data_IF_761120951067
#
_entry.id   IF_761120951067
#
_cell.length_a   1.000
_cell.length_b   1.000
_cell.length_c   1.000
_cell.angle_alpha   90.00
_cell.angle_beta   90.00
_cell.angle_gamma   90.00
#
_symmetry.space_group_name_H-M   'P 1'
#
loop_
_entity.id
_entity.type
_entity.pdbx_description
1 polymer ?
#
# COMPACT_ATOMS: atom_id res chain seq x y z
N UNK A 1 -28.57 9.18 22.01
CA UNK A 1 -28.07 10.78 21.93
C UNK A 1 -26.38 10.02 21.95
N UNK A 2 -25.90 9.62 23.22
CA UNK A 2 -24.46 8.80 23.62
C UNK A 2 -24.29 7.57 22.68
N UNK A 3 -25.23 6.94 22.64
CA UNK A 3 -24.82 5.79 21.93
C UNK A 3 -24.72 5.55 20.47
N UNK A 4 -25.22 6.93 19.75
CA UNK A 4 -25.41 7.40 18.11
C UNK A 4 -24.10 8.28 17.98
N UNK A 5 -23.39 8.90 18.93
CA UNK A 5 -22.12 9.87 18.79
C UNK A 5 -21.00 8.48 18.85
N UNK A 6 -20.58 7.62 19.89
CA UNK A 6 -20.22 6.92 20.10
C UNK A 6 -20.27 5.68 18.57
N UNK A 7 -20.66 5.69 17.45
CA UNK A 7 -21.34 4.86 16.79
C UNK A 7 -20.62 5.70 15.59
N UNK A 8 -20.74 6.64 15.48
CA UNK A 8 -20.30 7.55 14.47
C UNK A 8 -18.56 7.75 14.56
N UNK A 9 -18.26 7.91 15.87
CA UNK A 9 -16.97 7.86 16.07
C UNK A 9 -16.26 6.56 15.88
N UNK A 10 -17.07 5.69 15.89
CA UNK A 10 -15.85 4.40 16.18
C UNK A 10 -16.33 3.60 14.88
N UNK A 11 -16.63 3.83 13.87
CA UNK A 11 -17.10 3.83 12.22
C UNK A 11 -16.00 4.90 11.69
N UNK A 12 -15.56 6.01 11.43
CA UNK A 12 -14.73 6.91 11.34
C UNK A 12 -13.63 6.33 12.27
N UNK A 13 -13.30 5.95 12.89
CA UNK A 13 -11.71 5.36 13.42
C UNK A 13 -11.63 3.69 12.70
N UNK A 14 -12.62 3.31 12.66
CA UNK A 14 -12.14 2.02 11.75
C UNK A 14 -12.31 2.05 10.00
N UNK A 15 -12.70 3.15 9.58
CA UNK A 15 -12.45 3.56 8.74
C UNK A 15 -11.20 4.06 8.41
N UNK A 16 -10.83 4.95 9.29
CA UNK A 16 -9.10 5.16 9.33
C UNK A 16 -8.47 4.23 9.79
N UNK A 17 -8.45 3.51 10.31
CA UNK A 17 -7.48 2.14 11.32
C UNK A 17 -7.59 1.21 9.53
N UNK A 18 -8.50 1.31 9.11
CA UNK A 18 -8.19 0.46 7.73
C UNK A 18 -7.48 1.10 6.35
N UNK A 19 -7.89 2.42 6.11
CA UNK A 19 -6.92 3.33 5.66
C UNK A 19 -5.69 3.68 6.05
N UNK A 20 -5.47 3.42 7.27
CA UNK A 20 -3.83 3.61 7.60
C UNK A 20 -2.99 2.78 7.90
N UNK A 21 -3.37 1.25 7.70
CA UNK A 21 -3.09 -0.23 7.45
C UNK A 21 -2.25 -0.22 5.49
N UNK A 22 -2.96 0.60 5.15
CA UNK A 22 -2.64 0.94 3.70
C UNK A 22 -3.03 -0.51 2.63
N UNK A 23 -4.04 -0.14 0.73
CA UNK A 23 -3.92 -0.96 0.37
C UNK A 23 -3.10 -2.40 0.22
N UNK A 24 -1.77 -1.80 0.04
CA UNK A 24 -0.87 -2.67 -0.53
C UNK A 24 -0.43 -4.18 0.77
N UNK A 25 -0.21 -3.61 2.16
CA UNK A 25 -0.40 -4.46 2.71
C UNK A 25 -1.42 -5.17 3.45
N UNK A 26 -2.36 -5.06 3.27
CA UNK A 26 -3.84 -6.03 3.73
C UNK A 26 -3.62 -7.28 2.36
N UNK A 27 -3.55 -6.19 1.09
CA UNK A 27 -4.09 -7.50 -0.27
C UNK A 27 -2.70 -8.08 -0.44
N UNK A 28 -1.63 -7.83 0.57
CA UNK A 28 -0.42 -8.97 0.58
C UNK A 28 -0.46 -9.81 1.35
N UNK A 29 -1.02 -9.53 3.08
CA UNK A 29 -1.19 -10.64 3.85
C UNK A 29 -2.83 -11.48 2.94
N UNK A 30 -3.80 -10.57 2.75
CA UNK A 30 -4.55 -11.64 1.81
C UNK A 30 -4.07 -12.86 1.00
N UNK A 31 -3.87 -11.84 0.25
CA UNK A 31 -3.03 -12.65 -1.31
C UNK A 31 -1.90 -14.11 -0.38
N UNK A 32 -0.97 -14.10 0.37
CA UNK A 32 -0.37 -14.95 1.06
C UNK A 32 -1.17 -15.58 2.05
N UNK A 33 -2.13 -15.38 2.96
CA UNK A 33 -3.35 -16.08 3.65
C UNK A 33 -4.05 -16.94 2.64
N UNK A 34 -4.24 -16.81 1.31
CA UNK A 34 -4.98 -17.48 0.65
C UNK A 34 -4.49 -18.40 -0.67
N UNK A 35 -3.00 -18.44 -0.44
CA UNK A 35 -2.14 -19.05 -0.86
C UNK A 35 -1.36 -20.04 0.09
N UNK A 36 -1.28 -19.73 1.29
CA UNK A 36 -1.29 -20.90 2.18
C UNK A 36 -2.23 -21.92 2.34
N UNK A 37 -3.67 -20.98 2.07
CA UNK A 37 -4.72 -22.34 2.68
C UNK A 37 -4.69 -22.84 0.63
N UNK A 38 -5.26 -24.50 0.87
CA UNK A 38 -4.62 -25.24 0.24
C UNK A 38 -5.81 -25.26 -1.24
N UNK A 39 -6.15 -23.37 -1.59
CA UNK A 39 -6.82 -23.36 -2.40
C UNK A 39 -6.40 -23.16 -4.14
N UNK A 40 -7.13 -23.47 -5.19
CA UNK A 40 -6.39 -23.93 -6.35
C UNK A 40 -4.76 -22.78 -6.75
N UNK A 41 -4.97 -21.44 -6.20
CA UNK A 41 -3.85 -20.65 -6.33
C UNK A 41 -2.39 -21.54 -5.82
N UNK A 42 -2.78 -22.30 -4.79
CA UNK A 42 -1.33 -22.55 -3.96
C UNK A 42 -0.55 -24.21 -5.35
N UNK A 43 -1.90 -24.63 -6.12
CA UNK A 43 -1.43 -25.67 -7.04
C UNK A 43 -0.80 -25.16 -8.12
N UNK A 44 -1.89 -24.33 -8.30
CA UNK A 44 -0.37 -23.15 -9.44
C UNK A 44 0.74 -22.84 -9.43
N UNK A 45 0.83 -22.07 -7.87
CA UNK A 45 1.98 -21.37 -7.36
C UNK A 45 3.52 -22.78 -7.07
N UNK A 46 2.83 -24.09 -6.37
CA UNK A 46 3.31 -24.81 -6.63
C UNK A 46 4.47 -25.52 -8.47
N UNK A 47 3.11 -25.49 -9.46
CA UNK A 47 3.55 -26.27 -10.22
C UNK A 47 4.33 -24.92 -11.43
N UNK A 48 4.34 -23.88 -10.83
CA UNK A 48 5.53 -22.45 -11.18
C UNK A 48 6.61 -23.00 -10.85
N UNK A 49 6.93 -23.14 -9.51
CA UNK A 49 8.17 -23.31 -8.53
C UNK A 49 8.70 -24.99 -9.61
N UNK A 50 8.07 -25.87 -9.87
CA UNK A 50 8.25 -26.93 -10.68
C UNK A 50 8.69 -26.49 -11.65
N UNK A 51 8.06 -25.76 -12.40
CA UNK A 51 8.85 -25.37 -14.13
C UNK A 51 10.12 -24.27 -13.72
N UNK A 52 10.05 -23.60 -12.76
CA UNK A 52 11.24 -22.33 -12.64
C UNK A 52 12.80 -23.18 -12.52
N UNK A 53 12.47 -24.78 -11.24
CA UNK A 53 13.10 -25.69 -11.43
C UNK A 53 13.62 -26.52 -12.53
N UNK A 54 12.93 -26.89 -13.37
CA UNK A 54 13.16 -27.49 -15.05
C UNK A 54 14.12 -26.49 -15.73
N UNK A 55 13.41 -25.34 -15.82
CA UNK A 55 13.72 -24.36 -16.72
C UNK A 55 15.18 -23.80 -16.01
N UNK A 56 16.03 -23.98 -14.55
CA UNK A 56 16.96 -23.61 -14.22
C UNK A 56 17.97 -24.56 -14.63
N UNK A 57 17.40 -26.17 -14.45
CA UNK A 57 18.39 -27.34 -15.04
C UNK A 57 18.14 -27.22 -16.03
N UNK A 58 17.52 -26.83 -17.36
CA UNK A 58 18.03 -26.95 -18.82
C UNK A 58 19.17 -25.68 -19.48
N UNK A 59 18.68 -24.50 -18.56
CA UNK A 59 19.43 -23.36 -18.62
C UNK A 59 21.06 -23.60 -18.24
N UNK A 60 21.41 -24.66 -17.30
CA UNK A 60 22.44 -25.04 -16.70
C UNK A 60 22.64 -26.20 -17.78
N UNK A 61 22.26 -27.19 -18.49
CA UNK A 61 22.58 -27.64 -19.43
C UNK A 61 22.89 -27.38 -21.10
N UNK A 62 22.30 -25.78 -21.09
CA UNK A 62 22.67 -25.65 -22.58
C UNK A 62 23.94 -24.82 -22.11
N UNK A 63 24.09 -23.91 -21.07
CA UNK A 63 25.13 -23.34 -20.87
C UNK A 63 26.45 -24.15 -20.94
N UNK A 64 26.19 -25.49 -20.08
CA UNK A 64 27.13 -26.52 -20.39
C UNK A 64 27.77 -27.23 -21.53
N UNK A 65 26.94 -27.07 -22.39
CA UNK A 65 27.01 -27.71 -24.10
C UNK A 65 27.40 -26.81 -24.81
N UNK A 66 28.80 -27.41 -26.28
CA UNK A 66 29.10 -26.06 -26.62
C UNK A 66 28.30 -26.15 -27.88
N UNK A 67 28.22 -25.42 -28.74
CA UNK A 67 26.96 -24.68 -29.51
C UNK A 67 28.15 -24.93 -31.10
N UNK A 68 29.01 -25.39 -31.16
CA UNK A 68 29.50 -25.52 -32.33
C UNK A 68 29.58 -27.39 -32.33
N UNK A 69 30.32 -27.95 -31.20
CA UNK A 69 30.76 -29.05 -31.54
C UNK A 69 29.51 -30.18 -31.03
N UNK A 70 28.66 -30.09 -30.22
CA UNK A 70 27.77 -30.81 -30.11
C UNK A 70 26.27 -29.91 -30.38
N UNK A 71 25.87 -29.25 -31.87
CA UNK A 71 24.61 -28.44 -32.42
C UNK A 71 23.89 -29.41 -32.12
N UNK A 72 23.29 -30.31 -32.80
CA UNK A 72 22.31 -31.41 -32.49
C UNK A 72 22.04 -31.17 -30.88
N UNK A 73 22.58 -31.56 -30.19
CA UNK A 73 22.28 -31.74 -28.41
C UNK A 73 21.81 -29.86 -28.07
N UNK A 74 22.46 -29.08 -28.64
CA UNK A 74 22.21 -27.56 -28.48
C UNK A 74 21.02 -27.29 -28.65
N UNK A 75 20.70 -27.80 -29.96
CA UNK A 75 19.27 -27.18 -30.79
C UNK A 75 17.94 -28.06 -30.06
N UNK A 76 18.61 -29.11 -29.90
CA UNK A 76 16.73 -29.45 -28.88
C UNK A 76 17.13 -29.58 -27.07
N UNK A 77 18.35 -28.88 -27.05
CA UNK A 77 18.07 -28.27 -25.61
C UNK A 77 17.57 -26.50 -25.69
N UNK A 78 17.94 -25.88 -26.40
CA UNK A 78 17.49 -24.87 -26.92
C UNK A 78 15.94 -25.00 -27.18
N UNK A 79 15.53 -25.31 -27.98
CA UNK A 79 13.64 -25.73 -28.01
C UNK A 79 13.29 -25.95 -27.22
N UNK A 80 13.53 -26.94 -26.18
CA UNK A 80 13.15 -27.50 -24.41
C UNK A 80 13.50 -25.37 -23.72
N UNK A 81 14.10 -25.28 -23.42
CA UNK A 81 14.37 -23.57 -23.41
C UNK A 81 13.57 -22.35 -23.64
N UNK A 82 13.32 -22.60 -24.47
CA UNK A 82 11.83 -21.91 -25.46
C UNK A 82 11.01 -22.19 -24.76
N UNK A 83 10.55 -23.47 -24.99
CA UNK A 83 9.33 -24.07 -24.63
C UNK A 83 9.07 -24.10 -23.19
N UNK A 84 9.96 -24.27 -22.34
CA UNK A 84 9.37 -23.67 -21.25
C UNK A 84 9.77 -22.26 -20.43
N UNK A 85 10.52 -21.42 -20.97
CA UNK A 85 10.32 -20.08 -20.77
C UNK A 85 8.76 -19.77 -21.29
N UNK A 86 8.30 -20.22 -22.49
CA UNK A 86 6.91 -19.79 -23.15
C UNK A 86 5.78 -20.22 -22.17
N UNK A 87 5.85 -21.50 -21.15
CA UNK A 87 5.37 -21.83 -20.08
C UNK A 87 5.32 -20.85 -19.13
N UNK A 88 6.59 -21.03 -18.43
CA UNK A 88 6.47 -19.63 -17.24
C UNK A 88 6.07 -18.66 -17.64
N UNK A 89 6.14 -17.86 -18.73
CA UNK A 89 5.57 -16.84 -19.06
C UNK A 89 4.01 -16.86 -19.55
N UNK A 90 3.22 -17.63 -19.45
CA UNK A 90 1.58 -17.72 -19.51
C UNK A 90 1.43 -17.97 -18.09
N UNK A 91 1.98 -18.97 -17.24
CA UNK A 91 1.69 -18.94 -15.34
C UNK A 91 1.92 -17.69 -14.95
N UNK A 92 3.07 -16.97 -15.51
CA UNK A 92 3.42 -15.83 -15.13
C UNK A 92 1.96 -14.82 -14.51
N UNK A 93 1.70 -14.69 -16.30
CA UNK A 93 1.01 -13.85 -16.63
C UNK A 93 -1.09 -13.91 -15.98
N UNK A 94 -1.14 -15.55 -16.05
CA UNK A 94 -2.13 -16.03 -15.16
C UNK A 94 -2.42 -15.41 -13.87
N UNK A 95 -1.19 -15.65 -12.96
CA UNK A 95 -1.14 -15.16 -11.62
C UNK A 95 -1.14 -13.94 -11.54
N UNK A 96 -0.34 -12.68 -12.24
CA UNK A 96 -0.40 -11.23 -12.45
C UNK A 96 -1.91 -11.22 -12.67
N UNK A 97 -2.84 -11.75 -13.32
CA UNK A 97 -4.32 -11.61 -13.44
C UNK A 97 -4.86 -11.85 -12.19
N UNK A 98 -5.18 -13.03 -11.84
CA UNK A 98 -5.03 -13.09 -10.75
C UNK A 98 -5.46 -12.38 -9.71
N UNK A 99 -4.11 -11.81 -9.02
CA UNK A 99 -3.77 -11.18 -8.13
C UNK A 99 -4.24 -9.62 -8.37
N UNK A 100 -4.28 -9.31 -9.67
CA UNK A 100 -5.11 -7.94 -10.17
C UNK A 100 -6.46 -7.89 -9.95
N UNK A 101 -6.88 -8.78 -10.25
CA UNK A 101 -8.73 -9.41 -9.87
C UNK A 101 -8.73 -9.29 -8.59
N UNK A 102 -7.94 -10.19 -7.96
CA UNK A 102 -7.97 -9.96 -6.67
C UNK A 102 -7.97 -8.38 -5.52
N UNK A 103 -7.07 -8.31 -6.05
CA UNK A 103 -6.54 -6.13 -5.60
C UNK A 103 -7.72 -5.65 -5.90
N UNK A 104 -8.60 -5.70 -7.25
CA UNK A 104 -9.59 -4.63 -7.77
C UNK A 104 -11.17 -5.19 -6.55
N UNK A 105 -10.70 -6.58 -6.81
CA UNK A 105 -12.08 -7.18 -5.55
C UNK A 105 -12.13 -6.55 -4.06
N UNK A 106 -10.69 -6.72 -3.30
CA UNK A 106 -10.52 -6.05 -2.22
C UNK A 106 -10.68 -4.57 -2.37
N UNK A 107 -9.84 -4.51 -3.40
CA UNK A 107 -10.58 -2.98 -3.50
C UNK A 107 -12.01 -2.24 -3.50
N UNK A 108 -13.10 -2.76 -4.07
CA UNK A 108 -14.12 -3.00 -3.97
C UNK A 108 -14.91 -3.30 -2.63
N UNK A 109 -14.35 -4.36 -1.87
CA UNK A 109 -15.26 -4.84 -0.43
C UNK A 109 -14.81 -3.16 0.27
N UNK A 110 -13.05 -3.55 0.15
CA UNK A 110 -12.80 -1.88 1.20
C UNK A 110 -13.46 -0.61 1.14
N UNK A 111 -14.02 -0.14 -0.10
CA UNK A 111 -14.90 0.82 -0.36
C UNK A 111 -16.33 1.04 0.67
N UNK A 112 -17.08 -0.43 0.18
CA UNK A 112 -17.83 -0.98 0.55
C UNK A 112 -18.33 -1.22 1.99
N UNK A 113 -16.94 -1.11 2.83
CA UNK A 113 -16.54 -1.44 4.16
C UNK A 113 -16.56 0.18 4.82
N UNK A 114 -15.69 0.89 4.30
CA UNK A 114 -15.55 2.11 4.75
C UNK A 114 -16.12 2.60 4.28
N UNK A 115 -16.23 3.27 3.04
CA UNK A 115 -17.61 4.44 2.83
C UNK A 115 -18.75 4.01 3.04
N UNK A 116 -19.47 2.95 2.47
CA UNK A 116 -20.99 2.78 2.56
C UNK A 116 -21.25 2.93 4.37
N UNK A 117 -20.88 2.56 5.65
CA UNK A 117 -20.97 3.11 6.63
C UNK A 117 -20.94 4.54 6.88
N UNK A 118 -20.43 5.03 6.46
CA UNK A 118 -19.96 6.48 6.69
C UNK A 118 -20.85 7.29 6.24
N UNK A 119 -21.98 6.92 4.74
CA UNK A 119 -23.29 7.50 4.45
C UNK A 119 -24.31 6.95 4.92
N UNK A 120 -24.57 5.65 5.44
CA UNK A 120 -25.20 5.08 5.65
C UNK A 120 -25.62 5.61 7.36
N UNK A 121 -24.79 5.75 7.73
CA UNK A 121 -25.05 6.39 9.75
C UNK A 121 -25.66 7.34 9.31
N UNK A 122 -25.12 8.83 8.68
CA UNK A 122 -25.92 10.23 8.77
C UNK A 122 -27.25 9.83 8.16
N UNK A 123 -27.48 8.82 6.86
CA UNK A 123 -28.67 8.91 6.57
C UNK A 123 -29.31 8.43 7.39
N UNK A 124 -29.43 7.79 8.09
CA UNK A 124 -30.24 6.87 9.03
C UNK A 124 -30.35 7.77 10.22
N UNK A 125 -29.42 7.98 10.94
CA UNK A 125 -29.71 9.37 12.12
C UNK A 125 -30.30 10.87 11.83
N UNK A 126 -30.24 10.92 10.39
CA UNK A 126 -30.17 12.34 10.07
C UNK A 126 -31.66 13.12 10.42
N UNK A 127 -32.65 12.43 10.61
CA UNK A 127 -33.60 13.53 11.83
C UNK A 127 -33.11 13.40 12.86
N UNK A 128 -32.31 12.94 13.88
CA UNK A 128 -31.87 13.17 14.71
C UNK A 128 -30.73 14.02 15.61
N UNK A 129 -31.75 15.14 16.19
CA UNK A 129 -30.48 16.24 16.64
C UNK A 129 -29.27 15.81 17.52
N UNK A 130 -28.61 15.67 17.01
CA UNK A 130 -27.14 15.07 18.03
C UNK A 130 -27.22 15.69 19.28
N UNK A 131 -26.92 17.53 19.08
CA UNK A 131 -26.64 18.16 20.14
C UNK A 131 -27.21 19.56 19.98
N UNK A 132 -27.52 20.18 21.33
CA UNK A 132 -28.44 21.49 20.81
C UNK A 132 -27.68 22.46 20.83
N UNK A 133 -27.60 22.98 20.64
CA UNK A 133 -26.84 24.41 20.77
C UNK A 133 -27.73 25.87 21.66
N UNK A 134 -26.86 26.32 22.39
CA UNK A 134 -27.26 27.12 23.36
C UNK A 134 -27.61 28.30 22.74
N UNK A 135 -28.97 28.75 22.76
CA UNK A 135 -29.23 30.18 21.57
C UNK A 135 -28.57 31.13 21.80
N UNK A 136 -28.12 32.11 20.83
CA UNK A 136 -27.19 33.23 20.52
C UNK A 136 -25.69 32.58 20.65
N UNK A 137 -25.23 31.93 20.73
CA UNK A 137 -23.59 31.32 21.17
C UNK A 137 -23.08 31.43 19.67
N UNK A 138 -23.85 31.03 18.51
CA UNK A 138 -23.43 30.78 17.00
C UNK A 138 -23.87 31.78 15.83
N UNK A 139 -23.22 32.51 15.12
CA UNK A 139 -24.19 33.21 13.96
C UNK A 139 -24.87 31.99 13.16
N UNK A 140 -26.32 32.84 12.93
CA UNK A 140 -27.21 32.05 11.76
C UNK A 140 -26.85 31.26 10.89
N UNK A 141 -25.67 31.72 10.28
CA UNK A 141 -25.05 30.71 9.46
C UNK A 141 -24.42 29.57 9.45
N UNK A 142 -23.63 29.81 11.00
CA UNK A 142 -23.09 28.51 11.15
C UNK A 142 -23.99 27.28 11.96
N UNK A 143 -25.09 28.18 12.57
CA UNK A 143 -26.13 27.42 12.84
C UNK A 143 -26.67 26.34 11.77
N UNK A 144 -26.84 27.46 10.90
CA UNK A 144 -27.75 26.41 9.31
C UNK A 144 -26.55 25.24 8.96
N UNK A 145 -25.13 26.14 8.57
CA UNK A 145 -24.45 24.65 8.13
C UNK A 145 -24.40 23.81 8.73
N UNK A 146 -24.30 23.83 10.33
CA UNK A 146 -23.96 22.54 11.17
C UNK A 146 -25.50 21.77 11.20
N UNK A 147 -26.38 22.27 10.74
CA UNK A 147 -27.99 21.51 11.26
C UNK A 147 -28.07 20.83 9.39
N UNK A 148 -27.30 21.40 8.51
CA UNK A 148 -27.71 20.63 7.21
C UNK A 148 -27.45 19.38 7.61
N UNK A 149 -27.96 17.99 6.61
CA UNK A 149 -28.80 18.19 5.68
C UNK A 149 -30.32 18.01 6.09
N UNK A 150 -30.40 17.60 7.37
CA UNK A 150 -31.96 17.01 7.93
C UNK A 150 -31.84 17.22 9.50
N UNK A 151 -31.17 18.07 9.83
CA UNK A 151 -31.53 18.74 11.17
C UNK A 151 -32.45 19.78 11.55
N UNK A 152 -32.87 19.56 12.75
CA UNK A 152 -33.48 20.90 13.61
C UNK A 152 -32.63 22.03 13.22
N UNK A 153 -33.21 23.76 12.71
CA UNK A 153 -32.30 24.45 13.00
C UNK A 153 -32.22 24.91 14.33
N UNK A 154 -30.72 25.00 14.88
CA UNK A 154 -30.11 25.21 16.59
C UNK A 154 -29.57 23.42 17.25
N UNK A 155 -29.60 23.31 15.59
CA UNK A 155 -28.79 21.57 16.55
C UNK A 155 -27.53 21.19 15.95
N UNK A 156 -27.10 20.43 15.64
CA UNK A 156 -26.17 19.57 15.12
C UNK A 156 -26.48 18.65 14.72
N UNK A 157 -26.17 18.53 13.11
CA UNK A 157 -26.08 17.37 12.39
C UNK A 157 -25.43 16.00 12.22
N UNK A 158 -25.92 14.72 12.69
CA UNK A 158 -24.91 13.65 12.56
C UNK A 158 -23.99 13.73 11.24
N UNK A 159 -24.16 14.47 10.10
CA UNK A 159 -23.30 14.55 9.07
C UNK A 159 -22.10 15.44 9.62
N UNK A 160 -22.43 16.69 10.33
CA UNK A 160 -21.45 17.65 10.82
C UNK A 160 -20.70 17.03 11.90
N UNK A 161 -21.43 16.23 13.02
CA UNK A 161 -20.59 15.55 13.76
C UNK A 161 -19.73 14.49 13.06
N UNK A 162 -20.26 14.12 11.82
CA UNK A 162 -19.29 12.41 11.45
C UNK A 162 -17.61 13.56 11.07
N UNK A 163 -18.24 14.66 9.91
CA UNK A 163 -17.52 15.56 9.42
C UNK A 163 -16.46 16.16 10.31
N UNK A 164 -16.67 16.53 11.74
CA UNK A 164 -15.83 17.01 12.85
C UNK A 164 -14.84 15.77 13.04
N UNK A 165 -15.21 14.35 13.38
CA UNK A 165 -14.62 13.40 14.16
C UNK A 165 -13.67 13.25 12.92
N UNK A 166 -14.34 13.00 11.51
CA UNK A 166 -13.28 12.55 10.04
C UNK A 166 -12.07 13.74 10.31
N UNK A 167 -12.23 14.73 10.35
CA UNK A 167 -11.32 15.64 10.46
C UNK A 167 -10.13 15.96 11.50
N UNK A 168 -10.60 15.75 12.41
CA UNK A 168 -10.01 15.10 13.74
C UNK A 168 -8.98 14.30 13.65
N UNK A 169 -9.61 13.00 13.32
CA UNK A 169 -8.52 11.82 13.02
C UNK A 169 -7.88 11.84 12.15
N UNK A 170 -7.97 12.29 10.44
CA UNK A 170 -7.20 12.77 9.79
C UNK A 170 -5.95 13.52 10.61
N UNK A 171 -6.36 14.84 11.09
CA UNK A 171 -5.09 15.45 11.41
C UNK A 171 -4.14 14.61 12.56
N UNK A 172 -4.32 14.20 13.52
CA UNK A 172 -4.27 13.00 14.50
C UNK A 172 -3.53 12.10 13.41
N UNK A 173 -3.99 11.15 12.27
CA UNK A 173 -3.06 10.50 12.16
C UNK A 173 -2.01 11.29 11.22
N UNK A 174 -2.09 12.33 10.49
CA UNK A 174 -0.75 13.37 10.04
C UNK A 174 -0.02 13.79 10.84
N UNK A 175 0.01 13.89 12.04
CA UNK A 175 0.72 14.23 13.68
C UNK A 175 1.46 13.15 13.42
N UNK A 176 1.40 11.68 13.63
CA UNK A 176 1.59 10.57 14.03
C UNK A 176 2.69 10.12 12.85
N UNK A 177 2.22 9.85 11.65
CA UNK A 177 3.09 9.60 10.48
C UNK A 177 4.33 10.79 10.48
N UNK A 178 3.90 12.18 10.74
CA UNK A 178 5.12 13.20 10.71
C UNK A 178 5.88 12.41 12.05
N UNK A 179 5.44 12.43 12.96
CA UNK A 179 6.65 11.92 14.31
C UNK A 179 7.08 11.05 13.79
N UNK A 180 6.66 9.65 13.19
CA UNK A 180 7.34 8.52 12.99
C UNK A 180 8.35 8.76 11.64
N UNK A 181 7.78 9.54 11.20
CA UNK A 181 9.17 9.85 9.85
C UNK A 181 10.26 10.78 10.52
N UNK A 182 9.98 11.55 11.46
CA UNK A 182 11.07 12.50 12.26
C UNK A 182 11.73 11.11 12.99
N UNK A 183 11.01 10.67 13.18
CA UNK A 183 12.15 9.31 14.50
C UNK A 183 13.06 8.16 13.42
N UNK A 184 12.14 8.07 12.42
CA UNK A 184 13.20 7.05 11.53
C UNK A 184 14.22 8.07 10.34
N UNK A 185 13.70 9.29 10.33
CA UNK A 185 14.68 9.89 9.68
C UNK A 185 16.34 10.15 11.06
N UNK A 186 15.86 10.57 12.30
CA UNK A 186 17.11 10.90 13.05
C UNK A 186 17.61 9.78 13.75
N UNK A 187 16.82 8.32 13.12
CA UNK A 187 17.77 7.18 13.08
C UNK A 187 18.77 6.67 12.25
N UNK A 188 18.48 7.41 11.29
CA UNK A 188 19.57 7.24 10.05
C UNK A 188 20.31 8.17 9.67
N UNK A 189 20.49 9.33 10.50
CA UNK A 189 21.40 10.60 10.36
C UNK A 189 22.84 10.15 11.55
N UNK A 190 22.43 9.19 12.47
CA UNK A 190 23.59 8.47 13.37
C UNK A 190 24.15 7.77 12.97
N UNK A 191 24.98 7.57 12.09
CA UNK A 191 27.13 6.91 10.88
C UNK A 191 27.53 7.96 11.05
N UNK A 192 28.43 9.01 11.79
CA UNK A 192 29.27 9.54 11.69
C UNK A 192 30.56 8.41 11.23
N UNK A 193 30.93 8.53 9.61
CA UNK A 193 32.36 7.69 9.53
C UNK A 193 33.21 9.01 9.82
N UNK A 194 34.34 8.95 10.78
CA UNK A 194 35.30 9.99 10.71
C UNK A 194 36.20 9.44 9.57
N UNK A 195 36.32 10.53 8.56
CA UNK A 195 37.29 10.40 7.58
C UNK A 195 38.96 10.33 8.19
N UNK A 196 39.67 9.37 8.99
CA UNK A 196 40.81 9.44 8.85
C UNK A 196 42.01 9.97 7.73
N UNK A 197 42.39 10.89 8.48
CA UNK A 197 43.63 11.69 7.70
C UNK A 197 44.64 10.91 7.55
N UNK A 198 44.74 10.09 6.01
CA UNK A 198 45.95 9.80 5.88
C UNK A 198 46.59 10.78 5.29
N UNK A 199 47.41 11.34 5.63
CA UNK A 199 48.85 12.00 5.49
C UNK A 199 49.56 10.92 4.54
N UNK A 200 49.20 11.09 3.53
CA UNK A 200 50.88 10.63 2.35
C UNK A 200 50.86 11.53 1.19
N UNK A 201 52.18 12.94 1.57
CA UNK A 201 53.30 12.77 0.45
C UNK A 201 52.76 13.73 -0.93
N UNK A 202 52.58 15.25 -0.58
CA UNK A 202 52.58 16.42 -1.24
C UNK A 202 54.05 16.18 -1.76
N UNK A 203 54.72 15.63 -3.01
CA UNK A 203 55.77 15.53 -3.52
C UNK A 203 55.79 16.59 -4.46
N UNK A 204 56.61 17.99 -4.13
CA UNK A 204 56.42 19.23 -4.76
C UNK A 204 57.08 19.33 -5.97
N UNK A 205 56.53 19.74 -7.32
CA UNK A 205 57.28 19.86 -8.80
C UNK A 205 56.40 21.10 -9.11
N UNK A 206 57.00 22.67 -8.86
CA UNK A 206 56.98 23.72 -9.08
C UNK A 206 57.78 23.43 -11.06
N UNK A 207 57.10 23.79 -12.32
CA UNK A 207 57.69 24.67 -13.22
C UNK A 207 57.00 24.82 -14.00
N UNK A 208 56.82 26.59 -14.47
CA UNK A 208 55.82 26.89 -15.55
C UNK A 208 56.65 26.79 -16.57
N UNK A 209 56.21 26.80 -18.08
CA UNK A 209 56.52 27.54 -19.29
C UNK A 209 55.91 27.07 -20.16
N UNK A 210 54.74 27.45 -20.51
CA UNK A 210 54.65 28.23 -22.06
C UNK A 210 55.52 27.54 -23.30
N UNK A 211 54.56 27.02 -24.33
CA UNK A 211 54.88 27.72 -25.92
C UNK A 211 53.98 26.63 -26.71
N UNK A 212 52.60 27.39 -26.76
CA UNK A 212 52.52 27.55 -28.36
C UNK A 212 50.96 27.52 -28.43
#
# INVERSE_FOLDING_TARGET
>A
MTRVLITILAVELLAQFINAIGASHINDLLWTLINYLPVSTSKAAAEQRRLQAEYLKIRRALNATSSQDEFAKWAKLRRQHDKLLDQLEAAKKGLEAARSQFDKYLKTIRIFVTTVPQYAVPFWYGKEPIFWLPYGWFPFYAEWIISFPRAPLGSVSATSWQLACSGVLKLLSEIIVFIVKQLSRQSKTQVPVPAAKTTIGAREKPEAKKEL
#
